data_IF_583077029383
#
_entry.id   IF_583077029383
#
_cell.length_a   1.000
_cell.length_b   1.000
_cell.length_c   1.000
_cell.angle_alpha   90.00
_cell.angle_beta   90.00
_cell.angle_gamma   90.00
#
_symmetry.space_group_name_H-M   'P 1'
#
loop_
_entity.id
_entity.type
_entity.pdbx_description
1 polymer ?
#
# COMPACT_ATOMS: atom_id res chain seq x y z
N UNK A 1 -9.55 10.17 6.57
CA UNK A 1 -9.32 8.84 7.73
C UNK A 1 -9.00 7.73 7.19
N UNK A 2 -9.13 7.24 5.92
CA UNK A 2 -9.12 5.57 5.16
C UNK A 2 -7.26 5.61 4.80
N UNK A 3 -6.53 4.69 4.88
CA UNK A 3 -5.07 4.48 4.65
C UNK A 3 -5.03 5.33 2.99
N UNK A 4 -4.15 6.24 2.79
CA UNK A 4 -3.38 6.95 2.04
C UNK A 4 -4.39 8.14 1.44
N UNK A 5 -5.83 8.48 2.18
CA UNK A 5 -6.28 9.12 1.59
C UNK A 5 -5.88 10.68 1.41
N UNK A 6 -5.26 10.85 2.75
CA UNK A 6 -4.53 12.25 2.72
C UNK A 6 -3.50 12.87 1.45
N UNK A 7 -2.67 11.58 1.16
CA UNK A 7 -1.85 11.90 0.27
C UNK A 7 -2.67 11.68 -1.31
N UNK A 8 -3.59 11.11 -1.36
CA UNK A 8 -4.45 10.91 -2.41
C UNK A 8 -5.13 13.05 -2.98
N UNK A 9 -5.46 13.44 -1.58
CA UNK A 9 -6.27 14.74 -1.28
C UNK A 9 -4.53 15.90 -1.74
N UNK A 10 -3.47 15.34 -1.47
CA UNK A 10 -2.45 16.24 -1.69
C UNK A 10 -1.64 16.01 -3.15
N UNK A 11 -2.17 15.02 -4.17
CA UNK A 11 -1.54 14.47 -5.26
C UNK A 11 -2.58 15.35 -5.87
N UNK A 12 -3.69 16.13 -5.69
CA UNK A 12 -4.98 16.73 -6.28
C UNK A 12 -4.92 18.47 -5.62
N UNK A 13 -3.87 18.32 -5.36
CA UNK A 13 -3.33 20.06 -5.25
C UNK A 13 -4.50 19.91 -3.49
N UNK A 14 -5.44 19.75 -2.96
CA UNK A 14 -5.53 19.52 -1.59
C UNK A 14 -5.35 19.37 -0.41
N UNK A 15 -5.78 20.32 0.40
CA UNK A 15 -4.54 20.43 1.99
C UNK A 15 -5.97 19.71 3.02
N UNK A 16 -5.00 18.47 3.41
CA UNK A 16 -5.80 17.91 4.32
C UNK A 16 -6.33 18.59 5.68
N UNK A 17 -6.60 19.25 6.58
CA UNK A 17 -7.20 19.58 7.64
C UNK A 17 -6.72 18.80 9.02
N UNK A 18 -6.97 17.47 8.41
CA UNK A 18 -6.70 16.19 9.70
C UNK A 18 -6.07 15.34 9.08
N UNK A 19 -5.87 14.15 9.38
CA UNK A 19 -4.94 13.07 8.84
C UNK A 19 -5.26 11.34 9.57
N UNK A 20 -4.97 10.42 9.33
CA UNK A 20 -4.84 9.48 10.02
C UNK A 20 -3.16 8.55 9.65
N UNK A 21 -2.63 8.44 10.89
CA UNK A 21 -0.84 8.40 10.42
C UNK A 21 -1.34 6.44 10.66
N UNK A 22 -1.91 6.13 9.42
CA UNK A 22 -1.39 4.70 9.24
C UNK A 22 -0.20 3.87 9.51
N UNK A 23 0.87 4.67 8.84
CA UNK A 23 1.98 3.80 8.69
C UNK A 23 2.73 4.48 9.99
N UNK A 24 2.45 5.10 10.62
CA UNK A 24 3.18 5.61 12.02
C UNK A 24 4.60 6.22 11.79
N UNK A 25 3.89 7.44 10.51
CA UNK A 25 5.39 8.15 9.85
C UNK A 25 5.55 9.17 11.44
N UNK A 26 4.82 9.62 12.45
CA UNK A 26 5.05 10.97 12.85
C UNK A 26 4.63 12.09 12.20
N UNK A 27 4.87 12.95 13.04
CA UNK A 27 4.72 14.57 12.28
C UNK A 27 5.49 14.73 10.56
N UNK A 28 4.86 15.02 9.45
CA UNK A 28 3.79 15.88 9.66
C UNK A 28 2.40 14.44 9.07
N UNK A 29 2.68 13.32 9.34
CA UNK A 29 1.84 12.16 9.14
C UNK A 29 1.48 11.63 7.72
N UNK A 30 2.44 12.28 6.83
CA UNK A 30 2.26 11.72 5.35
C UNK A 30 3.45 11.19 5.22
N UNK A 31 3.55 10.45 3.86
CA UNK A 31 5.52 9.94 3.74
C UNK A 31 5.98 10.88 3.18
N UNK A 32 7.33 10.84 3.47
CA UNK A 32 8.31 12.36 2.95
C UNK A 32 8.04 12.24 1.62
N UNK A 33 7.35 11.52 0.65
CA UNK A 33 7.37 11.95 -0.68
C UNK A 33 6.27 12.37 -1.26
N UNK A 34 5.55 13.17 -0.27
CA UNK A 34 4.18 14.31 0.09
C UNK A 34 4.23 15.19 0.98
N UNK A 35 5.25 15.09 2.07
CA UNK A 35 5.35 16.56 2.96
C UNK A 35 5.59 17.46 2.46
N UNK A 36 6.19 17.75 1.20
CA UNK A 36 6.89 18.98 0.77
C UNK A 36 5.43 19.39 0.18
N UNK A 37 4.16 18.65 -0.09
CA UNK A 37 2.72 19.74 -0.77
C UNK A 37 2.53 19.85 0.34
N UNK A 38 2.43 19.67 1.96
CA UNK A 38 1.56 20.62 2.49
C UNK A 38 2.28 21.86 3.10
N UNK A 39 0.77 22.63 2.75
CA UNK A 39 1.18 24.17 3.37
C UNK A 39 1.79 24.65 5.22
N UNK A 40 1.04 23.33 5.64
CA UNK A 40 1.02 23.74 7.05
C UNK A 40 0.44 21.94 7.64
N UNK A 41 1.38 21.91 8.78
CA UNK A 41 1.15 20.43 9.36
C UNK A 41 -0.51 20.61 9.84
N UNK A 42 -1.34 19.15 9.37
CA UNK A 42 -2.56 18.69 9.58
C UNK A 42 -2.77 18.37 11.23
N UNK A 43 -3.81 18.20 11.43
CA UNK A 43 -3.74 17.62 13.05
C UNK A 43 -3.90 16.28 12.54
N UNK A 44 -3.14 15.16 13.60
CA UNK A 44 -3.46 13.68 13.86
C UNK A 44 -4.87 12.89 14.23
N UNK A 45 -5.67 12.68 13.81
CA UNK A 45 -6.94 12.15 14.06
C UNK A 45 -7.20 10.71 14.62
N UNK A 46 -6.39 9.84 14.39
CA UNK A 46 -6.85 7.93 14.55
C UNK A 46 -6.47 7.68 13.56
N UNK A 47 -6.73 6.13 13.85
CA UNK A 47 -6.69 5.60 12.26
C UNK A 47 -7.47 4.90 13.01
N UNK A 48 -7.82 3.06 13.40
CA UNK A 48 -8.42 2.43 13.65
C UNK A 48 -9.33 2.94 14.81
N UNK A 49 -9.05 3.58 15.20
CA UNK A 49 -10.18 4.19 16.80
C UNK A 49 -10.19 5.92 16.34
N UNK A 50 -10.71 6.34 15.66
CA UNK A 50 -10.97 7.59 15.07
C UNK A 50 -11.51 8.92 16.33
N UNK A 51 -10.74 9.64 16.76
CA UNK A 51 -10.51 11.07 17.47
C UNK A 51 -11.93 11.98 17.21
N UNK A 52 -12.85 11.43 17.73
CA UNK A 52 -14.01 12.07 16.90
C UNK A 52 -14.10 13.36 17.62
N UNK A 53 -13.39 13.91 18.76
CA UNK A 53 -13.51 15.42 18.87
C UNK A 53 -12.61 16.29 18.27
N UNK A 54 -11.32 15.71 17.64
CA UNK A 54 -10.47 16.09 17.23
C UNK A 54 -10.82 16.32 15.73
N UNK A 55 -11.52 15.63 15.28
CA UNK A 55 -12.18 15.41 13.61
C UNK A 55 -13.32 16.64 14.09
N UNK A 56 -13.96 16.46 14.38
CA UNK A 56 -15.26 17.74 15.04
C UNK A 56 -14.59 18.89 15.29
N UNK A 57 -13.43 18.98 15.99
CA UNK A 57 -12.99 20.84 16.14
C UNK A 57 -12.40 21.27 14.76
N UNK A 58 -12.19 20.33 13.94
CA UNK A 58 -11.59 20.71 12.53
C UNK A 58 -12.74 21.55 11.69
N UNK A 59 -14.10 21.08 12.00
CA UNK A 59 -15.24 21.37 11.22
C UNK A 59 -14.86 21.08 9.77
N UNK A 60 -14.57 19.55 9.69
CA UNK A 60 -14.62 19.64 8.19
C UNK A 60 -15.76 19.64 6.97
N UNK A 61 -15.23 19.60 6.02
CA UNK A 61 -16.42 19.77 4.89
C UNK A 61 -16.92 18.70 4.26
N UNK A 62 -15.73 17.64 4.39
CA UNK A 62 -15.77 16.31 4.15
C UNK A 62 -14.81 15.03 4.84
N UNK A 63 -15.16 14.10 4.52
CA UNK A 63 -14.46 13.11 5.78
C UNK A 63 -14.15 11.68 4.41
N UNK A 64 -13.13 11.64 4.01
CA UNK A 64 -12.38 10.82 3.15
C UNK A 64 -12.15 9.69 3.91
N UNK A 65 -12.50 8.34 3.52
CA UNK A 65 -12.16 7.32 4.43
C UNK A 65 -12.46 5.97 3.35
N UNK A 66 -12.02 5.77 1.89
CA UNK A 66 -12.12 5.60 0.84
C UNK A 66 -11.21 4.21 0.77
N UNK A 67 -10.18 4.04 2.15
CA UNK A 67 -9.83 2.63 1.63
C UNK A 67 -9.25 2.39 3.58
N UNK A 68 -10.83 1.78 4.38
CA UNK A 68 -10.64 1.51 5.37
C UNK A 68 -11.18 0.00 5.59
N UNK A 69 -11.80 -0.65 7.22
CA UNK A 69 -12.05 -1.63 7.16
C UNK A 69 -13.49 -1.59 6.40
N UNK A 70 -14.17 -0.37 6.15
CA UNK A 70 -15.34 -0.91 5.45
C UNK A 70 -16.64 -1.01 6.21
N UNK A 71 -16.51 -0.96 7.75
CA UNK A 71 -17.68 -1.26 8.29
C UNK A 71 -18.94 -0.12 8.59
N UNK A 72 -20.03 -0.48 8.73
CA UNK A 72 -21.37 0.04 9.01
C UNK A 72 -20.70 0.79 10.26
N UNK A 73 -20.24 0.59 11.34
CA UNK A 73 -19.79 0.86 12.77
C UNK A 73 -18.68 2.23 12.58
N UNK A 74 -17.74 2.20 11.65
CA UNK A 74 -17.05 3.61 11.23
C UNK A 74 -17.92 4.18 10.71
N UNK A 75 -18.63 3.95 10.24
CA UNK A 75 -19.07 4.75 8.85
C UNK A 75 -20.35 5.62 10.20
N UNK A 76 -20.97 4.74 10.71
CA UNK A 76 -21.69 5.55 12.02
C UNK A 76 -21.37 6.16 13.05
N UNK A 77 -20.08 6.13 13.50
CA UNK A 77 -19.30 7.15 13.95
C UNK A 77 -18.96 8.25 13.04
N UNK A 78 -18.58 7.97 12.26
CA UNK A 78 -17.66 9.65 11.36
C UNK A 78 -19.14 10.80 10.60
N UNK A 79 -20.09 10.04 10.35
CA UNK A 79 -21.26 10.85 9.67
C UNK A 79 -21.78 11.71 10.63
N UNK A 80 -22.10 11.70 12.07
CA UNK A 80 -22.69 12.69 12.14
C UNK A 80 -21.78 14.11 12.46
N UNK A 81 -20.40 14.04 11.70
CA UNK A 81 -19.80 14.68 12.28
C UNK A 81 -19.48 15.51 10.64
N UNK A 82 -19.26 15.05 9.32
CA UNK A 82 -19.66 15.26 8.33
C UNK A 82 -20.02 14.52 7.10
N UNK A 83 -20.11 14.63 5.90
CA UNK A 83 -20.19 13.37 4.86
C UNK A 83 -18.99 12.52 4.94
N UNK A 84 -19.30 11.84 5.25
CA UNK A 84 -18.18 10.12 4.65
C UNK A 84 -18.26 9.41 3.37
N UNK A 85 -17.12 9.92 2.66
CA UNK A 85 -17.11 9.27 1.52
C UNK A 85 -16.64 8.04 1.40
N UNK A 86 -16.91 6.53 1.35
CA UNK A 86 -16.05 5.57 1.36
C UNK A 86 -15.84 4.69 0.22
N UNK A 87 -15.37 3.52 -0.06
CA UNK A 87 -14.94 2.81 -0.66
C UNK A 87 -15.76 3.17 -1.88
N UNK A 88 -15.09 3.02 -3.38
CA UNK A 88 -15.93 2.88 -4.79
C UNK A 88 -17.08 1.48 -3.99
N UNK A 89 -18.28 2.01 -5.09
CA UNK A 89 -19.36 0.32 -4.75
C UNK A 89 -19.08 -0.78 -5.29
N UNK A 90 -17.87 -0.88 -5.94
CA UNK A 90 -17.47 -2.11 -6.66
C UNK A 90 -16.53 -2.85 -5.65
N UNK A 91 -15.90 -2.08 -4.32
CA UNK A 91 -14.80 -2.64 -3.38
C UNK A 91 -15.34 -3.54 -2.23
N UNK A 92 -15.71 -4.52 -2.46
CA UNK A 92 -16.36 -5.81 -1.59
C UNK A 92 -14.98 -6.35 -0.20
N UNK A 93 -13.69 -6.07 -0.79
CA UNK A 93 -13.00 -6.51 0.28
C UNK A 93 -12.47 -5.74 0.88
N UNK A 94 -12.28 -5.86 2.21
CA UNK A 94 -11.32 -4.67 3.59
C UNK A 94 -10.43 -4.86 3.14
N UNK A 95 -9.99 -3.13 3.18
CA UNK A 95 -8.77 -2.25 2.37
C UNK A 95 -8.26 -2.31 0.96
N UNK A 96 -9.03 -2.96 0.22
CA UNK A 96 -9.41 -3.44 -1.25
C UNK A 96 -9.22 -2.23 -2.11
N UNK A 97 -9.14 -1.08 -1.96
CA UNK A 97 -9.75 0.04 -2.55
C UNK A 97 -8.56 -0.18 -3.06
N UNK A 98 -8.73 -0.14 -4.86
CA UNK A 98 -7.19 0.12 -5.60
C UNK A 98 -6.73 1.31 -5.83
N UNK A 99 -5.28 1.58 -6.10
CA UNK A 99 -4.84 2.89 -6.29
C UNK A 99 -5.54 4.14 -7.10
N UNK A 100 -5.96 3.07 -8.84
CA UNK A 100 -6.52 4.01 -9.43
C UNK A 100 -8.14 4.32 -9.15
N UNK A 101 -8.71 3.10 -7.65
CA UNK A 101 -10.17 3.66 -7.22
C UNK A 101 -10.46 5.00 -6.69
N UNK A 102 -9.25 4.57 -5.86
CA UNK A 102 -9.07 5.74 -4.34
C UNK A 102 -8.83 7.25 -5.06
N UNK A 103 -7.50 7.56 -6.03
CA UNK A 103 -7.62 8.61 -6.72
C UNK A 103 -8.83 8.56 -7.19
N UNK A 104 -9.53 8.49 -8.30
CA UNK A 104 -10.70 8.69 -8.67
C UNK A 104 -11.54 9.15 -8.15
N UNK A 105 -12.00 7.86 -6.81
CA UNK A 105 -13.31 8.35 -5.76
C UNK A 105 -13.08 9.96 -5.40
N UNK A 106 -11.92 10.17 -4.95
CA UNK A 106 -11.21 11.43 -4.07
C UNK A 106 -10.96 12.32 -5.17
N UNK A 107 -10.61 12.38 -6.50
CA UNK A 107 -10.94 13.52 -7.05
C UNK A 107 -12.46 13.51 -7.43
N UNK A 108 -13.31 12.62 -7.99
CA UNK A 108 -14.62 12.88 -8.02
C UNK A 108 -15.32 13.85 -6.51
N UNK A 109 -14.83 13.68 -5.52
CA UNK A 109 -15.54 14.34 -4.30
C UNK A 109 -14.91 15.37 -3.90
N UNK A 110 -13.58 15.60 -4.07
CA UNK A 110 -12.78 17.09 -4.51
C UNK A 110 -13.08 18.12 -5.43
N UNK A 111 -13.91 17.36 -6.60
CA UNK A 111 -14.04 18.41 -7.93
C UNK A 111 -12.56 18.78 -8.64
N UNK A 112 -12.12 17.32 -8.53
CA UNK A 112 -10.93 17.38 -9.37
C UNK A 112 -10.58 16.12 -10.44
N UNK A 113 -11.49 15.82 -10.38
CA UNK A 113 -11.73 14.24 -11.34
C UNK A 113 -10.54 14.77 -12.64
N UNK A 114 -10.67 15.73 -13.33
CA UNK A 114 -9.77 15.29 -14.29
C UNK A 114 -8.39 15.82 -13.98
N UNK A 115 -7.70 16.10 -12.99
CA UNK A 115 -6.43 16.23 -12.74
C UNK A 115 -6.69 14.07 -12.32
N UNK A 116 -7.66 14.38 -11.58
CA UNK A 116 -7.55 12.54 -10.85
C UNK A 116 -6.92 11.64 -12.06
N UNK A 117 -7.78 11.70 -13.11
CA UNK A 117 -7.42 10.90 -14.45
C UNK A 117 -6.59 11.06 -15.26
N UNK A 118 -5.82 12.34 -14.78
CA UNK A 118 -4.28 12.90 -15.45
C UNK A 118 -3.46 11.67 -14.74
N UNK A 119 -3.65 11.83 -13.17
CA UNK A 119 -2.51 11.58 -12.21
C UNK A 119 -2.76 9.47 -12.63
N UNK A 120 -3.64 9.31 -12.96
CA UNK A 120 -3.78 7.50 -13.08
C UNK A 120 -3.09 7.68 -14.43
N UNK A 121 -3.50 8.25 -15.05
CA UNK A 121 -2.50 7.74 -17.05
C UNK A 121 -1.13 7.87 -16.70
N UNK A 122 -0.50 9.22 -15.61
CA UNK A 122 0.80 9.24 -15.47
C UNK A 122 1.59 8.08 -14.98
N UNK A 123 0.78 7.24 -14.56
CA UNK A 123 1.57 6.26 -13.19
C UNK A 123 1.08 5.21 -14.05
N UNK A 124 0.20 4.77 -15.21
CA UNK A 124 -0.05 3.50 -16.20
C UNK A 124 1.03 4.14 -16.95
N UNK A 125 1.22 5.08 -17.25
CA UNK A 125 2.29 4.97 -18.64
C UNK A 125 4.01 5.09 -18.00
N UNK A 126 4.02 5.18 -16.60
CA UNK A 126 5.36 4.56 -16.05
C UNK A 126 5.58 3.62 -16.04
N UNK A 127 4.20 2.53 -15.56
CA UNK A 127 4.57 1.08 -15.04
C UNK A 127 4.28 0.44 -16.66
N UNK A 128 3.74 0.73 -17.91
CA UNK A 128 3.98 -0.01 -19.20
C UNK A 128 5.76 0.85 -19.69
N UNK A 129 5.87 2.21 -19.60
CA UNK A 129 7.43 1.85 -19.79
C UNK A 129 8.50 1.07 -19.01
N UNK A 130 8.36 0.76 -17.79
CA UNK A 130 8.91 0.29 -16.76
C UNK A 130 9.20 -1.42 -17.64
N UNK A 131 7.27 -2.01 -17.72
CA UNK A 131 7.68 -3.18 -18.60
C UNK A 131 8.10 -3.33 -19.67
N UNK A 132 8.26 -2.31 -20.49
CA UNK A 132 9.10 -2.35 -21.84
C UNK A 132 10.75 -2.66 -21.61
N UNK A 133 10.70 -1.67 -20.82
CA UNK A 133 12.81 -1.47 -20.30
C UNK A 133 12.65 -3.14 -19.48
N UNK A 134 12.07 -3.44 -19.09
CA UNK A 134 12.11 -4.71 -18.56
C UNK A 134 11.50 -6.25 -18.92
N UNK A 135 11.48 -6.70 -19.99
CA UNK A 135 10.66 -7.54 -20.63
C UNK A 135 10.62 -8.84 -19.67
N UNK A 136 12.03 -9.03 -19.02
CA UNK A 136 12.41 -10.18 -18.26
C UNK A 136 11.33 -10.52 -17.26
N UNK A 137 10.86 -9.30 -16.57
CA UNK A 137 9.92 -9.77 -15.29
C UNK A 137 8.33 -10.43 -16.13
N UNK A 138 8.05 -10.30 -17.42
CA UNK A 138 6.87 -11.40 -17.56
C UNK A 138 7.17 -12.78 -18.20
N UNK A 139 6.27 -13.43 -17.71
CA UNK A 139 6.24 -14.59 -17.23
C UNK A 139 7.04 -15.56 -15.69
N UNK A 140 7.39 -14.37 -14.48
CA UNK A 140 7.93 -14.89 -13.68
C UNK A 140 6.80 -14.55 -12.30
N UNK A 141 6.68 -15.50 -11.47
CA UNK A 141 5.97 -16.03 -10.59
C UNK A 141 7.03 -14.72 -9.18
N UNK A 142 5.45 -14.04 -8.89
CA UNK A 142 6.12 -13.16 -6.93
C UNK A 142 4.60 -13.60 -5.79
N UNK A 143 6.10 -13.57 -5.10
CA UNK A 143 5.04 -13.66 -3.51
C UNK A 143 5.64 -12.44 -2.98
N UNK A 144 4.84 -11.54 -2.20
CA UNK A 144 4.75 -10.66 -1.65
C UNK A 144 3.93 -10.89 0.03
N UNK A 145 5.23 -10.80 0.84
CA UNK A 145 4.95 -11.35 2.26
C UNK A 145 5.24 -10.00 3.69
N UNK A 146 5.07 -10.40 4.98
CA UNK A 146 5.29 -9.29 5.39
C UNK A 146 5.52 -10.08 6.97
N UNK A 147 6.17 -9.23 8.07
CA UNK A 147 6.18 -10.16 9.23
C UNK A 147 6.08 -9.36 10.01
N UNK A 148 4.81 -9.49 11.00
CA UNK A 148 4.38 -8.47 11.88
C UNK A 148 3.96 -9.75 13.40
N UNK A 149 4.06 -8.79 14.00
CA UNK A 149 3.90 -9.47 15.69
C UNK A 149 4.36 -11.32 15.69
N UNK A 150 5.60 -11.29 15.54
CA UNK A 150 5.96 -12.89 15.50
C UNK A 150 5.65 -13.53 14.61
N UNK A 151 4.66 -13.29 13.08
CA UNK A 151 3.95 -13.95 12.45
C UNK A 151 4.82 -13.72 10.85
N UNK A 152 4.49 -14.49 9.97
CA UNK A 152 4.48 -14.13 8.85
C UNK A 152 3.39 -14.42 7.76
N UNK A 153 3.14 -13.82 6.78
CA UNK A 153 1.92 -13.97 6.16
C UNK A 153 2.13 -12.84 4.79
N UNK A 154 1.09 -13.63 3.68
CA UNK A 154 1.02 -13.16 2.40
C UNK A 154 0.13 -12.32 1.63
N UNK A 155 0.26 -11.34 1.19
CA UNK A 155 -0.51 -10.36 0.60
C UNK A 155 -1.04 -10.88 -0.56
N UNK A 156 -2.39 -10.83 -0.93
CA UNK A 156 -2.53 -11.08 -2.51
C UNK A 156 -3.09 -9.95 -3.12
N UNK A 157 -3.48 -10.70 -4.28
CA UNK A 157 -4.23 -9.81 -5.49
C UNK A 157 -5.51 -9.01 -4.79
N UNK A 158 -5.42 -7.35 -5.20
CA UNK A 158 -5.92 -7.00 -4.50
C UNK A 158 -5.66 -6.12 -3.40
N UNK A 159 -4.46 -6.02 -3.06
CA UNK A 159 -3.38 -5.25 -2.25
C UNK A 159 -2.80 -4.82 -3.07
N UNK A 160 -2.34 -3.22 -2.76
CA UNK A 160 -1.83 -2.59 -3.03
C UNK A 160 -0.15 -2.98 -3.79
N UNK A 161 0.17 -3.70 -2.52
CA UNK A 161 1.61 -4.08 -3.13
C UNK A 161 2.15 -5.17 -3.86
N UNK A 162 1.34 -6.38 -4.16
CA UNK A 162 1.22 -7.49 -4.94
C UNK A 162 0.31 -6.89 -6.73
N UNK A 163 -0.11 -5.53 -6.51
CA UNK A 163 -0.81 -5.13 -7.25
C UNK A 163 0.13 -4.06 -8.53
N UNK A 164 1.01 -3.67 -7.50
CA UNK A 164 2.13 -3.12 -8.08
C UNK A 164 3.01 -3.81 -8.59
N UNK A 165 3.30 -4.69 -8.14
CA UNK A 165 4.40 -5.56 -8.99
C UNK A 165 3.68 -6.45 -10.27
N UNK A 166 2.60 -6.47 -10.64
CA UNK A 166 1.79 -7.18 -11.37
C UNK A 166 1.64 -6.34 -12.27
N UNK A 167 1.30 -5.27 -12.05
CA UNK A 167 1.45 -3.72 -12.65
C UNK A 167 2.82 -3.73 -13.97
N UNK A 168 4.27 -4.51 -13.09
CA UNK A 168 5.38 -4.02 -14.03
C UNK A 168 5.60 -5.44 -14.30
N UNK A 169 4.45 -6.48 -14.73
CA UNK A 169 4.36 -7.57 -15.83
C UNK A 169 4.84 -8.45 -15.08
N UNK A 170 5.02 -8.64 -13.75
CA UNK A 170 4.45 -10.07 -12.81
C UNK A 170 3.35 -10.86 -12.42
N UNK A 171 4.01 -12.52 -12.33
CA UNK A 171 2.22 -13.53 -12.64
C UNK A 171 2.32 -13.76 -11.10
N UNK A 172 1.28 -13.41 -10.20
CA UNK A 172 1.19 -13.63 -8.66
C UNK A 172 0.55 -15.35 -8.40
N UNK A 173 1.41 -15.58 -7.48
CA UNK A 173 1.59 -16.80 -7.14
C UNK A 173 0.09 -17.37 -6.85
N UNK A 174 -0.63 -18.44 -7.45
CA UNK A 174 -1.77 -18.31 -7.40
C UNK A 174 -2.40 -19.75 -6.19
N UNK A 175 -1.56 -20.12 -5.62
CA UNK A 175 -1.44 -20.90 -4.39
C UNK A 175 -1.77 -20.02 -3.16
N UNK A 176 -1.37 -18.96 -3.25
CA UNK A 176 -1.21 -18.22 -2.27
C UNK A 176 -3.05 -17.29 -2.30
N UNK A 177 -3.24 -17.03 -3.47
CA UNK A 177 -4.87 -16.53 -3.73
C UNK A 177 -5.78 -17.63 -3.23
N UNK A 178 -5.41 -19.17 -3.64
CA UNK A 178 -6.27 -19.91 -3.21
C UNK A 178 -7.02 -19.96 -1.72
N UNK A 179 -5.61 -20.03 -1.25
CA UNK A 179 -5.67 -19.76 0.80
C UNK A 179 -6.36 -18.45 1.02
N UNK A 180 -6.35 -17.64 0.42
CA UNK A 180 -6.99 -15.93 1.22
C UNK A 180 -8.37 -16.31 1.47
N UNK A 181 -9.41 -17.16 0.34
CA UNK A 181 -10.71 -16.91 0.69
C UNK A 181 -11.16 -15.78 0.15
N UNK A 182 -10.74 -14.96 -0.21
CA UNK A 182 -11.67 -13.19 -0.55
C UNK A 182 -10.70 -12.56 0.49
N UNK A 183 -9.96 -12.89 1.32
CA UNK A 183 -9.41 -11.59 2.41
C UNK A 183 -7.95 -10.92 1.48
N UNK A 184 -7.58 -9.72 1.89
CA UNK A 184 -6.15 -9.35 1.04
C UNK A 184 -4.75 -9.88 1.83
N UNK A 185 -5.50 -10.65 2.42
CA UNK A 185 -3.83 -11.42 2.95
C UNK A 185 -4.09 -12.74 4.24
N UNK A 186 -3.25 -13.63 4.22
CA UNK A 186 -3.04 -15.13 4.54
C UNK A 186 -1.76 -14.97 5.67
N UNK A 187 -2.89 -15.78 7.16
CA UNK A 187 -1.56 -16.06 8.11
C UNK A 187 -0.40 -17.38 7.43
N UNK A 188 0.86 -16.80 7.08
CA UNK A 188 1.28 -18.22 7.45
C UNK A 188 2.11 -18.46 8.73
N UNK A 189 1.79 -19.40 9.21
CA UNK A 189 2.87 -20.28 10.16
C UNK A 189 4.02 -20.22 9.86
N UNK A 190 5.23 -20.40 10.44
CA UNK A 190 6.48 -20.90 10.69
C UNK A 190 7.20 -21.79 9.52
N UNK A 191 5.92 -22.75 9.72
CA UNK A 191 5.96 -24.50 8.88
C UNK A 191 5.85 -23.88 7.63
N UNK A 192 4.84 -22.66 7.25
CA UNK A 192 4.48 -22.44 5.67
C UNK A 192 5.38 -21.28 4.74
N UNK A 193 6.46 -20.88 5.25
CA UNK A 193 6.80 -20.07 5.03
C UNK A 193 7.57 -20.15 3.36
N UNK A 194 7.60 -21.82 3.41
CA UNK A 194 8.23 -21.95 2.13
C UNK A 194 7.10 -21.75 1.25
N UNK A 195 5.97 -21.95 1.66
CA UNK A 195 4.83 -20.87 0.16
C UNK A 195 5.00 -19.79 0.18
N UNK A 196 6.16 -18.69 0.71
CA UNK A 196 6.15 -17.50 -0.04
C UNK A 196 7.14 -17.53 -1.13
N UNK A 197 8.05 -18.64 -1.25
CA UNK A 197 8.70 -19.11 -2.67
C UNK A 197 8.20 -18.76 -3.84
N UNK A 198 8.55 -18.06 -4.75
CA UNK A 198 8.04 -17.76 -6.26
C UNK A 198 9.71 -17.55 -6.84
N UNK A 199 9.29 -17.04 -7.89
CA UNK A 199 10.67 -16.36 -8.99
C UNK A 199 11.15 -15.15 -8.46
N UNK A 200 10.25 -14.04 -7.88
CA UNK A 200 10.91 -13.64 -6.92
C UNK A 200 10.07 -13.46 -5.73
N UNK A 201 11.18 -13.42 -4.48
CA UNK A 201 9.75 -13.00 -3.54
C UNK A 201 10.39 -11.99 -2.52
N UNK A 202 9.40 -10.73 -2.17
CA UNK A 202 9.64 -9.56 -1.48
C UNK A 202 8.62 -9.66 0.07
N UNK A 203 9.67 -9.41 0.61
CA UNK A 203 9.10 -9.55 1.98
C UNK A 203 10.12 -8.16 3.17
N UNK A 204 8.89 -7.87 4.11
CA UNK A 204 9.22 -6.59 5.12
C UNK A 204 8.53 -6.89 6.30
N UNK A 205 9.41 -6.11 7.60
CA UNK A 205 8.59 -6.35 9.10
C UNK A 205 7.99 -5.17 9.00
N UNK A 206 6.69 -5.27 9.83
CA UNK A 206 5.83 -4.43 10.28
C UNK A 206 6.03 -4.08 11.91
N UNK A 207 6.28 -2.80 12.00
CA UNK A 207 6.98 -2.38 13.27
C UNK A 207 8.12 -3.09 14.30
N UNK A 208 9.19 -3.64 13.30
CA UNK A 208 10.24 -4.19 13.85
C UNK A 208 11.52 -4.01 12.84
N UNK A 209 12.45 -4.81 13.43
CA UNK A 209 13.68 -4.22 12.12
C UNK A 209 13.76 -5.34 11.34
N UNK A 210 14.57 -5.32 10.21
CA UNK A 210 14.89 -6.19 9.03
C UNK A 210 15.69 -7.06 9.92
N UNK A 211 16.47 -7.39 10.51
CA UNK A 211 17.22 -7.69 11.29
C UNK A 211 16.94 -9.39 11.46
N UNK A 212 15.73 -9.69 11.79
CA UNK A 212 14.99 -11.14 12.27
C UNK A 212 14.82 -11.66 10.94
N UNK A 213 14.62 -10.95 9.61
CA UNK A 213 14.25 -11.70 7.99
C UNK A 213 15.74 -11.81 7.63
N UNK A 214 16.98 -11.32 7.76
CA UNK A 214 17.99 -11.89 7.39
C UNK A 214 18.70 -12.79 7.87
N UNK A 215 18.50 -13.10 9.10
CA UNK A 215 19.10 -13.77 10.15
C UNK A 215 18.32 -15.25 10.46
N UNK A 216 16.48 -15.28 9.64
CA UNK A 216 15.56 -16.51 9.88
C UNK A 216 15.84 -17.96 8.71
N UNK A 217 16.76 -18.67 9.23
CA UNK A 217 16.98 -19.84 8.88
C UNK A 217 16.07 -20.20 7.71
N UNK A 218 14.15 -20.23 8.27
CA UNK A 218 13.57 -20.90 7.27
C UNK A 218 13.64 -20.23 6.15
N UNK A 219 13.32 -18.63 6.57
CA UNK A 219 13.03 -18.04 5.08
C UNK A 219 14.50 -17.73 4.25
N UNK A 220 15.71 -17.54 4.97
CA UNK A 220 16.70 -17.56 4.14
C UNK A 220 16.89 -19.12 3.41
N UNK A 221 16.32 -20.36 3.54
CA UNK A 221 16.38 -21.68 2.99
C UNK A 221 15.64 -21.63 2.41
N UNK A 222 14.53 -20.63 1.71
CA UNK A 222 13.79 -21.18 0.40
C UNK A 222 14.62 -21.03 -0.55
N UNK A 223 14.19 -21.24 -2.12
CA UNK A 223 14.80 -21.56 -3.08
C UNK A 223 15.05 -20.09 -3.45
N UNK A 224 13.95 -18.85 -2.89
CA UNK A 224 14.18 -17.90 -3.74
C UNK A 224 15.22 -17.09 -3.48
N UNK A 225 15.36 -17.46 -1.90
CA UNK A 225 16.69 -16.93 -1.09
C UNK A 225 17.82 -17.14 -1.60
N UNK A 226 18.02 -18.96 -1.65
CA UNK A 226 19.00 -19.51 -2.00
C UNK A 226 19.76 -19.40 -3.45
N UNK A 227 18.95 -18.52 -4.57
CA UNK A 227 18.73 -18.00 -5.87
C UNK A 227 19.31 -16.55 -5.83
N UNK A 228 19.24 -15.76 -4.80
CA UNK A 228 19.63 -14.38 -4.52
C UNK A 228 18.34 -13.71 -5.00
N UNK A 229 16.99 -14.24 -4.50
CA UNK A 229 15.92 -13.65 -5.53
C UNK A 229 14.72 -13.46 -4.30
N UNK A 230 15.36 -13.05 -2.94
CA UNK A 230 14.52 -12.52 -2.15
C UNK A 230 15.03 -11.07 -1.71
N UNK A 231 14.12 -10.51 -1.80
CA UNK A 231 14.31 -9.20 -1.51
C UNK A 231 14.03 -8.71 -0.22
N UNK A 232 14.29 -8.73 0.57
CA UNK A 232 14.27 -7.97 2.23
C UNK A 232 13.83 -6.38 2.06
N UNK A 233 12.93 -5.27 2.08
CA UNK A 233 12.65 -4.40 2.17
C UNK A 233 13.03 -3.40 3.71
N UNK A 234 14.64 -3.70 3.94
CA UNK A 234 14.93 -2.81 5.38
C UNK A 234 14.50 -1.79 5.61
N UNK A 235 14.92 -0.57 4.38
CA UNK A 235 14.28 0.46 5.09
C UNK A 235 12.74 0.73 5.07
N UNK A 236 12.53 1.30 6.28
CA UNK A 236 11.11 1.71 6.52
C UNK A 236 10.06 2.42 5.31
N UNK A 237 11.31 3.45 5.14
CA UNK A 237 10.39 4.38 4.66
C UNK A 237 10.26 3.42 3.23
N UNK A 238 11.32 2.83 2.45
CA UNK A 238 10.97 1.94 1.28
C UNK A 238 9.41 1.19 1.26
N UNK A 239 9.34 0.62 2.42
CA UNK A 239 8.42 -0.61 2.84
C UNK A 239 6.86 0.36 2.84
N UNK A 240 6.74 1.67 3.44
CA UNK A 240 6.18 2.52 3.56
C UNK A 240 5.51 2.72 2.50
N UNK A 241 6.28 3.40 1.49
CA UNK A 241 6.51 4.08 0.05
C UNK A 241 5.62 2.78 -0.65
N UNK A 242 6.02 1.34 -0.89
CA UNK A 242 5.67 0.45 -1.38
C UNK A 242 4.55 -0.22 -0.98
N UNK A 243 4.11 0.30 0.46
CA UNK A 243 2.47 -0.46 1.31
C UNK A 243 1.35 0.81 1.04
N UNK A 244 2.09 2.43 0.76
CA UNK A 244 0.96 3.59 0.34
C UNK A 244 0.10 3.50 -0.02
N UNK A 245 -0.11 2.91 -1.57
CA UNK A 245 -1.45 2.85 -2.39
C UNK A 245 -1.82 3.96 -2.60
N UNK A 246 -0.77 5.63 -2.68
CA UNK A 246 -1.11 6.44 -3.47
C UNK A 246 0.06 7.52 -4.59
N UNK A 247 -0.79 7.58 -5.63
CA UNK A 247 0.16 7.57 -6.70
C UNK A 247 1.37 8.67 -6.26
N UNK A 248 1.82 9.14 -5.05
CA UNK A 248 2.80 9.68 -4.79
C UNK A 248 4.03 8.62 -4.03
N UNK A 249 3.41 7.59 -3.48
CA UNK A 249 4.43 6.65 -2.83
C UNK A 249 4.56 5.57 -3.49
N UNK A 250 3.44 5.04 -4.60
CA UNK A 250 4.04 4.33 -5.85
C UNK A 250 5.32 4.77 -6.44
N UNK A 251 4.89 5.99 -7.15
CA UNK A 251 6.19 6.50 -7.55
C UNK A 251 7.52 6.30 -7.28
N UNK A 252 7.60 6.46 -5.48
CA UNK A 252 8.72 6.43 -4.92
C UNK A 252 9.46 5.70 -4.62
N UNK A 253 7.87 4.27 -4.44
CA UNK A 253 8.82 2.66 -4.39
C UNK A 253 8.91 2.53 -5.36
N UNK A 254 8.78 2.83 -7.07
CA UNK A 254 9.59 1.96 -8.40
C UNK A 254 10.74 2.65 -8.41
N UNK A 255 10.77 4.02 -7.90
CA UNK A 255 12.18 4.57 -8.14
C UNK A 255 13.41 3.67 -7.32
N UNK A 256 12.92 3.09 -6.46
CA UNK A 256 13.98 1.73 -5.39
C UNK A 256 13.63 0.57 -5.38
N UNK A 257 12.63 0.06 -5.68
CA UNK A 257 12.19 -1.24 -6.09
C UNK A 257 12.54 -1.97 -7.19
N UNK A 258 12.40 -0.91 -8.05
CA UNK A 258 13.00 -1.75 -9.53
C UNK A 258 14.20 -1.96 -9.95
N UNK A 259 15.36 -1.16 -9.06
CA UNK A 259 16.81 -1.47 -9.26
C UNK A 259 16.70 -2.40 -8.50
N UNK A 260 16.36 -2.84 -7.47
CA UNK A 260 16.69 -3.85 -6.52
C UNK A 260 16.13 -4.93 -7.14
N UNK A 261 15.07 -5.30 -7.66
CA UNK A 261 14.53 -6.29 -8.66
C UNK A 261 15.08 -6.43 -10.12
N UNK A 262 16.02 -5.44 -10.95
CA UNK A 262 17.22 -5.73 -11.79
C UNK A 262 18.27 -6.59 -11.25
N UNK A 263 19.13 -5.44 -9.94
CA UNK A 263 19.73 -6.33 -9.26
C UNK A 263 19.72 -7.65 -8.89
N UNK A 264 18.77 -8.37 -8.50
CA UNK A 264 18.29 -9.34 -7.98
C UNK A 264 18.04 -10.57 -9.18
N UNK A 265 17.57 -10.22 -10.24
CA UNK A 265 17.90 -11.16 -11.58
C UNK A 265 18.55 -10.82 -12.03
N UNK A 266 19.62 -10.33 -11.98
CA UNK A 266 21.06 -10.21 -12.89
C UNK A 266 22.48 -11.45 -12.54
N UNK A 267 21.94 -11.74 -11.10
CA UNK A 267 22.97 -12.50 -10.11
C UNK A 267 22.28 -14.06 -10.44
#
# INVERSE_FOLDING_TARGET
MGWSDAEAALALGVQPVGVADWQAYGAPYVGPWAADLLDSEPVEVGTMEPNLEAIASLEPDVILDTRSDNSQERYDLLSPVAPVVGPPSDVEVTYGTTWQGQTLQVARVLGEEPRGEELITELEDRFAQLREDNPEFADLTIAVGAYFDGQYGAYVPGDTRVDVLTELGFEYKPELEERAEGAFYVDLSSELVEELDADLTVVFPIGDTADFLNEDPVLQGIPSAEDGRLIVLEDPELANAFSSGSTLGIHHALDEVVPMIQDSLED
#
